data_IF_389146427837
#
_entry.id   IF_389146427837
#
_cell.length_a   1.000
_cell.length_b   1.000
_cell.length_c   1.000
_cell.angle_alpha   90.00
_cell.angle_beta   90.00
_cell.angle_gamma   90.00
#
_symmetry.space_group_name_H-M   'P 1'
#
loop_
_entity.id
_entity.type
_entity.pdbx_description
1 polymer ?
#
# COMPACT_ATOMS: atom_id res chain seq x y z
N UNK A 1 -2.70 -16.02 10.76
CA UNK A 1 -2.25 -17.95 10.23
C UNK A 1 -1.88 -16.96 8.75
N UNK A 2 -2.15 -15.84 8.14
CA UNK A 2 -1.11 -15.79 6.88
C UNK A 2 -0.08 -15.42 6.52
N UNK A 3 0.66 -14.89 7.99
CA UNK A 3 2.24 -14.38 8.01
C UNK A 3 2.65 -15.68 8.95
N UNK A 4 1.98 -16.41 9.47
CA UNK A 4 2.33 -17.27 10.44
C UNK A 4 3.20 -18.58 9.07
N UNK A 5 2.41 -18.91 8.00
CA UNK A 5 3.19 -19.90 7.04
C UNK A 5 4.11 -19.06 6.55
N UNK A 6 4.69 -18.00 6.29
CA UNK A 6 5.57 -17.56 5.54
C UNK A 6 6.92 -17.56 7.00
N UNK A 7 6.35 -17.40 8.26
CA UNK A 7 7.81 -17.60 8.95
C UNK A 7 8.43 -18.75 9.61
N UNK A 8 7.16 -20.15 9.88
CA UNK A 8 7.73 -20.96 9.73
C UNK A 8 8.21 -22.19 8.45
N UNK A 9 7.91 -21.68 7.02
CA UNK A 9 8.68 -22.08 5.90
C UNK A 9 8.67 -20.84 5.06
N UNK A 10 9.51 -20.10 4.93
CA UNK A 10 9.83 -19.27 3.56
C UNK A 10 9.76 -20.03 2.76
N UNK A 11 10.38 -21.04 2.20
CA UNK A 11 10.37 -21.60 1.14
C UNK A 11 9.08 -22.35 0.08
N UNK A 12 8.36 -22.43 1.09
CA UNK A 12 6.67 -22.70 0.54
C UNK A 12 5.38 -21.69 0.33
N UNK A 13 6.52 -20.19 1.18
CA UNK A 13 5.13 -19.26 1.32
C UNK A 13 4.97 -18.98 -0.49
N UNK A 14 3.86 -18.93 -0.41
CA UNK A 14 3.06 -18.73 -1.73
C UNK A 14 3.23 -17.54 -1.98
N UNK A 15 4.23 -16.48 -3.10
CA UNK A 15 4.07 -14.98 -3.33
C UNK A 15 3.44 -14.42 -3.94
N UNK A 16 2.73 -13.55 -2.47
CA UNK A 16 1.36 -12.43 -2.65
C UNK A 16 0.33 -13.04 -1.96
N UNK A 17 0.14 -12.77 -0.68
CA UNK A 17 -1.07 -12.47 0.11
C UNK A 17 -2.61 -12.21 -0.58
N UNK A 18 -3.45 -12.58 -0.19
CA UNK A 18 -4.38 -12.31 -0.83
C UNK A 18 -4.77 -11.32 -1.00
N UNK A 19 -4.96 -10.33 0.50
CA UNK A 19 -4.88 -9.11 0.59
C UNK A 19 -4.24 -8.22 -0.53
N UNK A 20 -2.87 -8.55 -0.52
CA UNK A 20 -2.19 -7.42 -1.76
C UNK A 20 -2.47 -7.82 -3.07
N UNK A 21 -3.10 -8.89 -3.48
CA UNK A 21 -3.63 -9.10 -4.68
C UNK A 21 -5.30 -7.76 -4.75
N UNK A 22 -5.64 -8.34 -4.17
CA UNK A 22 -7.12 -7.58 -3.76
C UNK A 22 -6.76 -6.02 -3.69
N UNK A 23 -6.05 -5.32 -3.06
CA UNK A 23 -5.55 -4.19 -3.01
C UNK A 23 -5.21 -3.79 -4.38
N UNK A 24 -4.05 -4.43 -4.77
CA UNK A 24 -3.53 -4.07 -6.78
C UNK A 24 -4.56 -4.12 -7.69
N UNK A 25 -5.79 -5.36 -7.31
CA UNK A 25 -7.13 -4.89 -8.13
C UNK A 25 -8.13 -3.90 -7.90
N UNK A 26 -8.04 -3.16 -6.14
CA UNK A 26 -9.14 -2.05 -5.82
C UNK A 26 -8.33 -0.79 -6.17
N UNK A 27 -7.04 -0.69 -6.19
CA UNK A 27 -5.99 0.06 -6.50
C UNK A 27 -6.41 0.73 -8.20
N UNK A 28 -6.32 -0.39 -8.77
CA UNK A 28 -6.21 -0.35 -10.50
C UNK A 28 -8.01 0.28 -11.06
N UNK A 29 -9.09 -0.79 -10.28
CA UNK A 29 -10.24 -0.07 -10.07
C UNK A 29 -10.37 1.34 -9.90
N UNK A 30 -9.96 1.59 -9.51
CA UNK A 30 -10.07 2.85 -8.62
C UNK A 30 -9.41 4.29 -9.74
N UNK A 31 -7.90 3.50 -10.02
CA UNK A 31 -7.57 4.65 -11.43
C UNK A 31 -8.41 4.77 -12.58
N UNK A 32 -9.16 3.74 -12.76
CA UNK A 32 -9.99 3.61 -14.05
C UNK A 32 -10.96 4.30 -14.32
N UNK A 33 -11.87 3.96 -12.44
CA UNK A 33 -13.18 4.62 -11.80
C UNK A 33 -13.31 6.28 -12.15
N UNK A 34 -11.80 6.43 -11.61
CA UNK A 34 -11.44 8.31 -11.63
C UNK A 34 -11.23 8.42 -12.56
N UNK A 35 -11.10 7.85 -13.53
CA UNK A 35 -10.20 8.10 -15.12
C UNK A 35 -8.64 8.95 -14.90
N UNK A 36 -8.45 8.75 -14.05
CA UNK A 36 -6.72 9.29 -13.54
C UNK A 36 -5.70 8.98 -14.39
N UNK A 37 -6.03 7.68 -15.63
CA UNK A 37 -5.60 7.07 -16.25
C UNK A 37 -4.91 8.34 -17.37
N UNK A 38 -5.99 8.78 -17.72
CA UNK A 38 -5.74 9.84 -18.81
C UNK A 38 -4.09 11.07 -18.07
N UNK A 39 -4.31 10.85 -17.23
CA UNK A 39 -3.32 12.57 -16.79
C UNK A 39 -1.63 11.78 -17.05
N UNK A 40 -1.70 10.15 -17.36
CA UNK A 40 -0.58 9.60 -17.46
C UNK A 40 -0.03 9.41 -18.81
N UNK A 41 -1.18 9.27 -19.60
CA UNK A 41 -1.02 9.84 -21.28
C UNK A 41 -0.47 11.12 -21.35
N UNK A 42 -1.83 12.43 -20.67
CA UNK A 42 -0.91 13.76 -21.04
C UNK A 42 0.16 13.77 -20.33
N UNK A 43 0.93 13.02 -19.25
CA UNK A 43 2.40 13.22 -18.66
C UNK A 43 3.33 12.97 -19.78
N UNK A 44 2.75 11.64 -20.93
CA UNK A 44 3.80 11.08 -21.62
C UNK A 44 3.89 11.84 -22.95
N UNK A 45 2.74 12.64 -23.11
CA UNK A 45 3.13 13.66 -24.09
C UNK A 45 3.75 15.07 -23.60
N UNK A 46 3.44 15.37 -22.40
CA UNK A 46 4.47 16.57 -21.82
C UNK A 46 6.32 16.00 -22.12
N UNK A 47 6.39 14.57 -21.92
CA UNK A 47 7.90 14.35 -21.74
C UNK A 47 8.42 14.46 -22.76
N UNK A 48 7.89 14.34 -23.97
CA UNK A 48 8.00 14.38 -25.41
C UNK A 48 8.80 16.12 -25.19
N UNK A 49 8.41 16.91 -24.72
CA UNK A 49 8.40 18.48 -24.82
C UNK A 49 9.65 18.51 -23.90
N UNK A 50 10.10 17.51 -22.79
CA UNK A 50 10.86 18.10 -21.83
C UNK A 50 12.34 17.35 -22.40
N UNK A 51 12.08 16.31 -22.92
CA UNK A 51 13.30 15.29 -23.87
C UNK A 51 13.20 15.83 -24.94
N UNK A 52 13.38 17.06 -25.40
CA UNK A 52 14.07 17.77 -26.33
C UNK A 52 15.40 16.61 -26.87
N UNK A 53 15.31 16.31 -27.74
CA UNK A 53 17.01 15.42 -28.19
C UNK A 53 18.07 16.54 -28.25
N UNK A 54 18.05 17.99 -27.97
CA UNK A 54 19.34 18.62 -28.17
C UNK A 54 19.44 19.28 -26.77
N UNK A 55 18.83 19.35 -26.08
CA UNK A 55 19.33 19.58 -24.77
C UNK A 55 20.15 18.48 -23.85
N UNK A 56 21.21 18.95 -23.19
CA UNK A 56 21.83 17.84 -22.00
C UNK A 56 20.97 17.46 -21.08
N UNK A 57 20.35 16.23 -20.73
CA UNK A 57 19.80 15.53 -19.93
C UNK A 57 20.38 15.98 -18.39
N UNK A 58 19.64 16.80 -17.50
CA UNK A 58 20.23 16.50 -16.38
C UNK A 58 19.73 15.16 -15.50
N UNK A 59 20.57 14.16 -15.83
CA UNK A 59 20.24 13.22 -14.96
C UNK A 59 20.37 13.13 -13.34
N UNK A 60 21.11 14.34 -12.96
CA UNK A 60 20.85 13.80 -11.56
C UNK A 60 19.56 14.24 -10.81
N UNK A 61 18.73 15.18 -11.31
CA UNK A 61 17.75 15.47 -10.50
C UNK A 61 16.62 14.37 -11.11
N UNK A 62 16.69 13.77 -12.29
CA UNK A 62 15.72 12.07 -12.47
C UNK A 62 16.42 11.22 -11.27
N UNK A 63 17.50 10.92 -10.72
CA UNK A 63 18.04 10.13 -9.94
C UNK A 63 17.55 10.36 -8.03
N UNK A 64 17.63 11.61 -7.88
CA UNK A 64 17.07 12.38 -6.87
C UNK A 64 15.62 12.34 -6.49
N UNK A 65 14.56 12.80 -7.80
CA UNK A 65 13.47 12.55 -7.74
C UNK A 65 12.96 11.05 -7.67
N UNK A 66 13.82 10.27 -8.63
CA UNK A 66 12.52 8.51 -8.53
C UNK A 66 13.24 8.31 -7.28
N UNK A 67 14.41 8.10 -6.23
CA UNK A 67 14.63 7.89 -4.89
C UNK A 67 13.43 8.59 -4.13
N UNK A 68 13.13 9.81 -4.08
CA UNK A 68 12.03 10.24 -3.34
C UNK A 68 11.05 10.09 -2.83
N UNK A 69 10.56 9.69 -4.68
CA UNK A 69 8.98 8.91 -4.65
C UNK A 69 9.06 7.66 -4.28
N UNK A 70 10.49 6.73 -4.43
CA UNK A 70 10.12 5.37 -3.92
C UNK A 70 9.96 5.66 -2.30
N UNK A 71 10.92 6.78 -1.98
CA UNK A 71 10.77 7.06 0.13
C UNK A 71 9.46 7.30 0.33
N UNK A 72 8.37 8.28 -0.49
CA UNK A 72 7.69 9.34 -0.56
C UNK A 72 6.28 7.62 -0.24
N UNK A 73 6.58 6.91 -1.36
CA UNK A 73 5.46 5.72 -1.56
C UNK A 73 5.67 4.35 -0.63
N UNK A 74 6.81 4.51 -0.14
CA UNK A 74 6.79 3.22 1.20
C UNK A 74 6.67 3.82 2.20
N UNK A 75 6.54 5.52 3.00
CA UNK A 75 5.99 6.00 4.29
C UNK A 75 4.64 6.11 3.71
N UNK A 76 3.86 6.36 2.68
CA UNK A 76 2.52 6.05 2.26
C UNK A 76 1.99 4.51 2.62
N UNK A 77 2.79 3.59 2.35
CA UNK A 77 2.66 2.18 2.53
C UNK A 77 2.46 1.79 4.23
N UNK A 78 3.22 2.12 4.44
CA UNK A 78 3.49 2.50 5.86
C UNK A 78 2.26 3.04 7.11
N UNK A 79 1.83 4.39 6.48
CA UNK A 79 0.60 5.13 6.71
C UNK A 79 -0.51 4.21 6.52
N UNK A 80 -0.72 4.04 5.23
CA UNK A 80 -1.72 3.17 5.22
C UNK A 80 -2.54 1.91 5.62
N UNK A 81 -1.16 0.83 6.09
CA UNK A 81 -0.72 -0.08 6.60
C UNK A 81 -1.33 0.17 8.39
N UNK A 82 -1.22 0.91 8.51
CA UNK A 82 -0.77 1.48 10.34
C UNK A 82 -1.86 1.58 11.06
N UNK A 83 -3.75 1.64 10.43
CA UNK A 83 -4.32 1.02 11.43
C UNK A 83 -4.84 -0.56 11.42
N UNK A 84 -4.40 -1.07 10.67
CA UNK A 84 -4.40 -2.72 10.59
C UNK A 84 -2.92 -3.35 11.90
N UNK A 85 -1.77 -2.48 11.65
CA UNK A 85 -0.70 -2.92 12.46
C UNK A 85 -0.86 -2.54 13.68
N UNK A 86 -1.42 -1.52 14.12
CA UNK A 86 -1.75 -1.32 15.65
C UNK A 86 -3.09 -1.73 15.92
N UNK A 87 -3.99 -2.35 15.20
CA UNK A 87 -5.15 -3.58 15.64
C UNK A 87 -4.36 -4.68 16.04
N UNK A 88 -3.43 -5.21 15.26
CA UNK A 88 -2.71 -6.70 15.05
C UNK A 88 -1.95 -6.51 16.47
N UNK A 89 -1.27 -5.38 16.29
CA UNK A 89 0.06 -5.22 17.72
C UNK A 89 -1.14 -5.53 19.38
N UNK A 90 -1.92 -4.83 19.15
CA UNK A 90 -3.13 -4.48 20.93
C UNK A 90 -3.45 -6.30 20.38
N UNK A 91 -4.24 -6.77 19.60
CA UNK A 91 -4.79 -7.97 19.87
C UNK A 91 -3.58 -9.11 20.16
N UNK A 92 -2.49 -9.12 19.64
CA UNK A 92 -1.44 -9.86 19.91
C UNK A 92 -1.10 -9.66 21.26
N UNK A 93 -0.99 -8.44 21.83
CA UNK A 93 -0.37 -8.52 23.29
C UNK A 93 -2.10 -8.47 24.24
N UNK A 94 -3.17 -8.34 23.79
CA UNK A 94 -4.58 -8.65 24.29
C UNK A 94 -4.25 -10.38 24.34
N UNK A 95 -4.08 -11.16 23.26
CA UNK A 95 -4.07 -12.64 23.48
C UNK A 95 -3.17 -13.44 24.23
N UNK A 96 -2.21 -12.46 24.29
CA UNK A 96 -1.22 -13.18 25.14
C UNK A 96 -0.98 -13.06 26.61
N UNK A 97 -2.30 -12.07 27.32
CA UNK A 97 -2.57 -11.30 28.30
C UNK A 97 -3.33 -12.84 29.08
N UNK A 98 -4.38 -12.87 27.75
CA UNK A 98 -5.20 -14.16 27.95
C UNK A 98 -4.56 -15.32 28.67
N UNK A 99 -3.31 -15.56 27.72
CA UNK A 99 -3.24 -17.12 27.43
C UNK A 99 -2.38 -17.04 29.21
N UNK A 100 -1.89 -15.99 29.80
CA UNK A 100 -1.15 -16.18 30.92
C UNK A 100 -1.89 -16.46 32.01
N UNK A 101 -3.60 -15.43 31.72
CA UNK A 101 -4.46 -15.71 32.39
C UNK A 101 -5.27 -16.60 33.10
N UNK A 102 -5.44 -17.16 31.88
CA UNK A 102 -6.33 -18.36 31.68
C UNK A 102 -5.23 -19.63 31.11
N UNK A 103 -4.03 -20.09 31.75
CA UNK A 103 -3.13 -21.01 30.73
C UNK A 103 -3.76 -22.25 30.65
N UNK A 104 -4.77 -22.75 31.33
CA UNK A 104 -5.62 -23.93 31.06
C UNK A 104 -6.50 -23.85 29.53
N UNK A 105 -7.24 -22.37 29.30
CA UNK A 105 -7.68 -22.12 28.10
C UNK A 105 -6.67 -21.99 26.97
N UNK A 106 -7.59 -22.84 25.83
CA UNK A 106 -6.69 -22.72 24.77
C UNK A 106 -7.07 -21.34 23.92
N UNK A 107 -5.92 -20.85 23.87
CA UNK A 107 -6.26 -19.45 23.40
C UNK A 107 -5.97 -19.60 21.91
N UNK A 108 -4.78 -20.18 21.71
CA UNK A 108 -5.22 -20.48 20.55
C UNK A 108 -6.37 -20.43 18.97
N UNK A 109 -6.90 -21.40 19.77
CA UNK A 109 -7.91 -21.81 19.09
C UNK A 109 -9.26 -21.16 19.37
N UNK A 110 -9.49 -19.61 19.66
CA UNK A 110 -10.54 -18.50 20.10
C UNK A 110 -9.93 -17.75 18.92
N UNK A 111 -8.64 -17.38 19.17
CA UNK A 111 -8.05 -15.97 18.96
C UNK A 111 -7.58 -16.52 17.42
N UNK A 112 -7.30 -16.96 16.70
CA UNK A 112 -7.01 -17.28 15.47
C UNK A 112 -8.64 -16.83 14.69
N UNK A 113 -9.76 -17.80 14.47
CA UNK A 113 -11.05 -16.70 14.10
C UNK A 113 -11.06 -15.57 14.55
N UNK A 114 -11.32 -15.28 15.78
CA UNK A 114 -11.23 -13.41 15.59
C UNK A 114 -10.58 -12.51 15.71
N UNK A 115 -9.01 -13.16 15.05
CA UNK A 115 -7.78 -12.23 14.86
C UNK A 115 -8.74 -11.68 13.07
N UNK A 116 -9.01 -12.81 12.77
CA UNK A 116 -9.46 -12.96 11.06
C UNK A 116 -10.62 -12.05 11.08
N UNK A 117 -11.36 -12.03 11.75
CA UNK A 117 -13.07 -11.48 11.91
C UNK A 117 -12.77 -10.23 12.15
N UNK A 118 -12.33 -9.80 13.46
CA UNK A 118 -11.61 -8.25 13.20
C UNK A 118 -10.41 -7.81 13.14
N UNK A 119 -9.40 -7.79 12.18
CA UNK A 119 -8.70 -7.76 11.51
C UNK A 119 -9.20 -7.30 10.12
N UNK A 120 -10.18 -8.46 9.55
CA UNK A 120 -10.60 -8.02 8.48
C UNK A 120 -11.75 -6.75 8.84
N UNK A 121 -12.75 -6.66 9.52
CA UNK A 121 -13.59 -5.46 10.03
C UNK A 121 -12.89 -4.22 10.16
N UNK A 122 -11.03 -3.89 10.64
CA UNK A 122 -10.68 -3.51 10.76
C UNK A 122 -10.29 -2.70 9.14
N UNK A 123 -9.81 -3.59 8.68
CA UNK A 123 -9.13 -3.49 7.53
C UNK A 123 -10.58 -2.71 6.02
N UNK A 124 -12.02 -3.13 6.36
CA UNK A 124 -12.93 -2.80 5.75
C UNK A 124 -13.17 -1.57 6.02
N UNK A 125 -13.36 -1.15 7.34
CA UNK A 125 -13.60 0.45 8.00
C UNK A 125 -12.57 1.35 7.09
N UNK A 126 -11.32 0.66 6.77
CA UNK A 126 -10.13 1.71 6.54
C UNK A 126 -10.39 2.03 5.13
N UNK A 127 -10.86 0.92 3.98
CA UNK A 127 -10.43 0.97 2.55
C UNK A 127 -11.46 1.95 2.66
N UNK A 128 -11.77 2.34 2.55
CA UNK A 128 -12.47 4.08 2.71
C UNK A 128 -11.82 5.65 2.28
N UNK A 129 -10.96 5.44 3.36
CA UNK A 129 -9.80 6.26 3.38
C UNK A 129 -8.48 5.61 2.68
N UNK A 130 -8.30 4.52 2.72
CA UNK A 130 -7.26 3.78 1.75
C UNK A 130 -7.40 4.44 0.27
N UNK A 131 -8.80 4.33 -0.17
CA UNK A 131 -8.84 4.97 -1.68
C UNK A 131 -8.91 6.33 -1.78
N UNK A 132 -9.28 6.86 -0.85
CA UNK A 132 -9.16 8.10 -0.99
C UNK A 132 -7.99 9.21 -1.10
N UNK A 133 -6.94 8.39 -0.09
CA UNK A 133 -5.39 9.18 -0.52
C UNK A 133 -4.73 8.31 -0.99
N UNK A 134 -5.24 7.39 -1.56
CA UNK A 134 -4.41 7.04 -2.97
C UNK A 134 -4.64 7.64 -3.60
N UNK A 135 -6.12 7.62 -4.82
CA UNK A 135 -6.46 8.61 -5.64
C UNK A 135 -5.57 10.12 -5.50
N UNK A 136 -5.87 10.55 -4.58
CA UNK A 136 -5.32 12.02 -4.34
C UNK A 136 -3.59 12.09 -4.23
N UNK A 137 -2.81 11.02 -3.82
CA UNK A 137 -1.69 10.90 -4.25
C UNK A 137 -0.88 10.28 -5.15
N UNK A 138 -2.22 9.71 -6.13
CA UNK A 138 -1.33 8.98 -7.28
C UNK A 138 -1.81 10.17 -8.31
N UNK A 139 -2.47 11.50 -8.15
CA UNK A 139 -2.68 12.65 -8.58
C UNK A 139 -1.49 13.77 -8.63
N UNK A 140 -1.10 13.75 -7.42
CA UNK A 140 0.03 14.76 -6.82
C UNK A 140 1.13 13.89 -7.93
N UNK A 141 1.61 13.22 -7.85
CA UNK A 141 2.63 12.13 -8.40
C UNK A 141 2.53 13.05 -10.13
N UNK A 142 1.34 11.83 -10.52
CA UNK A 142 1.01 12.28 -12.21
C UNK A 142 0.52 13.94 -12.58
N UNK A 143 0.47 14.91 -11.65
CA UNK A 143 0.70 16.44 -12.04
C UNK A 143 2.10 17.00 -12.05
N UNK A 144 2.86 16.53 -11.59
CA UNK A 144 4.61 16.40 -11.37
C UNK A 144 4.84 16.24 -13.36
N UNK A 145 4.71 15.01 -13.22
CA UNK A 145 5.03 14.74 -14.75
C UNK A 145 3.87 15.65 -16.21
N UNK A 146 2.58 15.79 -15.75
CA UNK A 146 2.08 16.57 -16.51
C UNK A 146 2.12 17.80 -16.72
N UNK A 147 2.56 18.28 -15.74
CA UNK A 147 2.87 19.90 -15.47
C UNK A 147 4.37 20.67 -16.42
N UNK A 148 5.07 19.09 -16.73
CA UNK A 148 5.97 19.93 -17.58
C UNK A 148 5.61 20.37 -19.07
N UNK A 149 4.64 19.67 -19.26
CA UNK A 149 3.94 20.18 -20.70
C UNK A 149 3.25 21.68 -21.05
N UNK A 150 3.51 22.24 -19.73
CA UNK A 150 2.75 23.65 -20.01
C UNK A 150 3.54 24.74 -19.24
N UNK A 151 4.56 24.84 -19.38
CA UNK A 151 5.03 26.43 -19.47
C UNK A 151 4.31 27.46 -20.31
#
# INVERSE_FOLDING_TARGET
TLSFAQTANPLQAQPGTTVATFLMLFGTTLIFATNTHHLFIAALVGSYELIAPARPMIVGDFATMAVRTVGDSFLLGVQLAAPVIVFALIFNLASGLVARVMPQFQIFFAAAPLSVILGLSVFALSLGVLGTVFIDRYRAVAAVFAGGAGG
#
